data_IF_886200094152
#
_entry.id   IF_886200094152
#
_cell.length_a   1.000
_cell.length_b   1.000
_cell.length_c   1.000
_cell.angle_alpha   90.00
_cell.angle_beta   90.00
_cell.angle_gamma   90.00
#
_symmetry.space_group_name_H-M   'P 1'
#
loop_
_entity.id
_entity.type
_entity.pdbx_description
1 polymer ?
#
# COMPACT_ATOMS: atom_id res chain seq x y z
N UNK A 1 56.80 -4.54 11.10
CA UNK A 1 55.70 -4.35 10.14
C UNK A 1 54.73 -5.38 10.58
N UNK A 2 53.52 -5.08 11.43
CA UNK A 2 52.71 -6.04 11.38
C UNK A 2 51.88 -6.39 9.75
N UNK A 3 51.33 -7.52 9.28
CA UNK A 3 51.18 -7.41 8.28
C UNK A 3 49.22 -6.78 7.87
N UNK A 4 49.41 -5.78 7.13
CA UNK A 4 47.92 -5.39 7.34
C UNK A 4 47.18 -6.67 6.10
N UNK A 5 46.55 -7.44 6.98
CA UNK A 5 45.41 -8.20 6.97
C UNK A 5 44.73 -7.69 5.93
N UNK A 6 44.92 -8.32 4.30
CA UNK A 6 44.02 -7.59 3.51
C UNK A 6 42.26 -8.22 4.04
N UNK A 7 41.35 -7.00 4.20
CA UNK A 7 40.10 -6.92 3.75
C UNK A 7 39.61 -8.03 3.01
N UNK A 8 39.11 -8.98 3.35
CA UNK A 8 38.09 -9.59 1.84
C UNK A 8 37.57 -8.75 1.95
N UNK A 9 37.29 -8.71 0.57
CA UNK A 9 36.16 -7.83 -0.06
C UNK A 9 35.16 -8.51 -0.15
N UNK A 10 35.37 -9.84 0.09
CA UNK A 10 33.76 -10.54 0.21
C UNK A 10 32.95 -10.78 1.68
N UNK A 11 33.81 -10.62 2.43
CA UNK A 11 33.07 -10.03 3.82
C UNK A 11 32.57 -8.66 3.91
N UNK A 12 33.20 -7.65 3.11
CA UNK A 12 32.40 -6.64 3.42
C UNK A 12 31.22 -6.64 2.75
N UNK A 13 31.23 -7.12 1.79
CA UNK A 13 30.18 -7.45 0.42
C UNK A 13 28.80 -7.84 1.29
N UNK A 14 29.12 -9.15 1.79
CA UNK A 14 27.90 -9.80 3.22
C UNK A 14 27.54 -9.52 3.85
N UNK A 15 28.67 -8.37 4.82
CA UNK A 15 28.14 -7.27 5.80
C UNK A 15 27.06 -6.21 5.40
N UNK A 16 27.50 -5.49 4.36
CA UNK A 16 26.91 -4.79 3.60
C UNK A 16 25.32 -5.04 2.94
N UNK A 17 25.33 -6.38 2.31
CA UNK A 17 24.03 -6.93 1.95
C UNK A 17 23.23 -7.30 3.33
N UNK A 18 23.45 -8.07 4.28
CA UNK A 18 23.02 -8.10 5.09
C UNK A 18 22.35 -6.77 5.65
N UNK A 19 23.36 -5.66 6.04
CA UNK A 19 22.59 -4.45 6.22
C UNK A 19 21.68 -4.03 5.63
N UNK A 20 21.83 -3.94 4.26
CA UNK A 20 20.62 -3.58 3.31
C UNK A 20 19.16 -4.47 3.34
N UNK A 21 19.58 -5.76 3.71
CA UNK A 21 18.23 -6.84 4.07
C UNK A 21 17.90 -6.40 4.96
N UNK A 22 18.61 -6.18 6.58
CA UNK A 22 17.80 -5.47 7.34
C UNK A 22 17.40 -4.43 7.22
N UNK A 23 17.81 -3.25 6.86
CA UNK A 23 16.52 -2.14 7.01
C UNK A 23 15.62 -2.21 5.82
N UNK A 24 15.93 -2.86 4.78
CA UNK A 24 14.53 -3.21 4.16
C UNK A 24 13.43 -4.27 4.56
N UNK A 25 14.17 -5.24 5.44
CA UNK A 25 12.53 -5.86 6.21
C UNK A 25 12.19 -4.89 7.36
N UNK A 26 12.97 -4.18 7.88
CA UNK A 26 12.96 -3.23 8.99
C UNK A 26 11.34 -2.42 8.66
N UNK A 27 12.07 -1.44 7.81
CA UNK A 27 11.43 -0.49 6.91
C UNK A 27 9.57 -1.09 6.60
N UNK A 28 10.01 -1.97 6.04
CA UNK A 28 8.88 -2.75 5.41
C UNK A 28 7.84 -3.45 6.39
N UNK A 29 8.50 -4.06 7.75
CA UNK A 29 7.83 -4.10 8.85
C UNK A 29 7.17 -2.98 9.72
N UNK A 30 7.27 -2.06 9.73
CA UNK A 30 7.00 -1.08 10.03
C UNK A 30 5.92 -0.22 9.16
N UNK A 31 6.09 -0.02 8.22
CA UNK A 31 5.21 0.23 6.94
C UNK A 31 4.04 -0.75 6.63
N UNK A 32 4.21 -2.01 6.99
CA UNK A 32 3.00 -2.60 7.15
C UNK A 32 1.96 -2.94 8.44
N UNK A 33 2.68 -2.74 9.36
CA UNK A 33 1.99 -2.37 10.54
C UNK A 33 1.58 -1.08 11.05
N UNK A 34 2.03 -0.13 10.42
CA UNK A 34 1.26 1.48 10.43
C UNK A 34 0.13 1.38 8.94
N UNK A 35 -0.23 0.58 7.83
CA UNK A 35 -0.97 -0.10 7.31
C UNK A 35 -2.50 -0.53 7.76
N UNK A 36 -2.11 -1.01 8.73
CA UNK A 36 -2.92 -1.91 9.89
C UNK A 36 -3.63 -1.03 11.07
N UNK A 37 -2.51 -0.21 11.67
CA UNK A 37 -2.82 0.78 12.39
C UNK A 37 -3.84 1.65 11.51
N UNK A 38 -3.29 2.12 10.42
CA UNK A 38 -4.25 3.49 9.68
C UNK A 38 -5.72 2.58 9.63
N UNK A 39 -5.85 1.26 8.89
CA UNK A 39 -6.84 0.85 9.35
C UNK A 39 -8.21 0.52 10.00
N UNK A 40 -6.92 0.60 11.22
CA UNK A 40 -8.39 0.08 12.83
C UNK A 40 -8.40 1.85 13.08
N UNK A 41 -7.59 3.22 12.62
CA UNK A 41 -7.89 4.10 13.17
C UNK A 41 -7.72 5.27 11.96
N UNK A 42 -8.64 5.14 11.19
CA UNK A 42 -8.49 6.01 10.08
C UNK A 42 -8.10 7.54 10.47
N UNK A 43 -6.97 7.73 9.17
CA UNK A 43 -6.64 9.47 9.50
C UNK A 43 -7.93 10.25 8.82
N UNK A 44 -8.37 11.53 9.52
CA UNK A 44 -8.88 12.66 9.49
C UNK A 44 -7.97 13.41 7.97
N UNK A 45 -8.16 12.96 6.87
CA UNK A 45 -7.51 13.66 5.63
C UNK A 45 -8.50 14.20 5.18
N UNK A 46 -8.74 15.88 4.81
CA UNK A 46 -9.63 17.02 3.88
C UNK A 46 -9.26 17.06 2.75
N UNK A 47 -7.93 16.17 2.28
CA UNK A 47 -7.76 16.44 0.70
C UNK A 47 -8.25 15.54 -0.04
N UNK A 48 -8.11 15.98 -1.53
CA UNK A 48 -8.59 14.79 -2.55
C UNK A 48 -7.80 13.83 -2.63
N UNK A 49 -7.54 13.09 -2.06
CA UNK A 49 -6.79 11.93 -2.09
C UNK A 49 -7.04 11.35 -3.58
N UNK A 50 -6.16 11.20 -4.34
CA UNK A 50 -5.99 9.66 -5.21
C UNK A 50 -5.73 8.46 -4.51
N UNK A 51 -7.27 8.04 -4.38
CA UNK A 51 -7.75 6.98 -3.36
C UNK A 51 -6.90 5.47 -4.14
N UNK A 52 -5.70 5.52 -3.86
CA UNK A 52 -4.83 4.14 -4.11
C UNK A 52 -5.42 3.76 -2.48
N UNK A 53 -5.84 2.51 -2.72
CA UNK A 53 -5.68 1.79 -1.42
C UNK A 53 -4.06 1.86 -0.60
N UNK A 54 -3.46 1.93 0.25
CA UNK A 54 -2.14 1.97 1.28
C UNK A 54 -1.60 0.51 0.51
N UNK A 55 -1.11 0.20 -0.75
CA UNK A 55 -1.29 -1.41 -1.20
C UNK A 55 0.40 -2.28 -0.21
N UNK A 56 -0.19 -2.64 1.16
CA UNK A 56 0.51 -3.70 1.81
C UNK A 56 1.37 -4.75 0.71
N UNK A 57 0.83 -4.68 -0.52
CA UNK A 57 1.69 -5.86 -1.32
C UNK A 57 3.01 -5.55 -1.62
N UNK A 58 3.56 -4.11 -1.54
CA UNK A 58 4.62 -4.09 -1.72
C UNK A 58 5.89 -4.05 -0.03
N UNK A 59 5.05 -3.53 1.36
CA UNK A 59 5.89 -4.67 1.86
C UNK A 59 5.73 -6.00 2.53
N UNK A 60 4.35 -6.41 2.10
CA UNK A 60 4.61 -8.05 2.08
C UNK A 60 5.61 -8.78 1.24
N UNK A 61 5.60 -8.47 0.29
CA UNK A 61 6.28 -8.69 -1.21
C UNK A 61 8.06 -8.73 -0.76
N UNK A 62 8.39 -7.68 -0.02
CA UNK A 62 9.65 -7.07 0.38
C UNK A 62 9.69 -8.12 1.89
N UNK A 63 8.87 -8.44 2.94
CA UNK A 63 9.39 -9.28 3.79
C UNK A 63 9.30 -10.99 3.34
N UNK A 64 8.78 -10.97 2.31
CA UNK A 64 9.00 -12.64 1.98
C UNK A 64 10.05 -12.46 1.08
N UNK A 65 10.71 -12.03 0.15
CA UNK A 65 12.09 -11.55 -0.19
C UNK A 65 13.07 -11.53 0.75
N UNK A 66 12.98 -10.36 1.17
CA UNK A 66 14.57 -9.87 2.21
C UNK A 66 14.42 -10.72 3.32
N UNK A 67 13.74 -11.11 3.67
CA UNK A 67 13.64 -11.68 5.32
C UNK A 67 14.37 -12.99 5.33
N UNK A 68 14.22 -14.34 4.17
CA UNK A 68 15.44 -15.28 3.79
C UNK A 68 16.32 -14.82 3.51
N UNK A 69 16.69 -13.70 2.67
CA UNK A 69 18.06 -13.76 2.24
C UNK A 69 18.91 -13.05 3.30
N UNK A 70 17.92 -11.95 4.10
CA UNK A 70 19.10 -11.50 5.99
C UNK A 70 19.27 -12.72 6.29
N UNK A 71 18.73 -13.72 6.74
CA UNK A 71 18.82 -14.87 7.98
C UNK A 71 19.69 -15.52 7.18
N UNK A 72 19.58 -16.02 5.31
CA UNK A 72 20.44 -16.57 4.96
C UNK A 72 22.46 -15.87 4.74
N UNK A 73 22.20 -14.54 4.79
CA UNK A 73 23.59 -13.83 5.01
C UNK A 73 23.88 -13.85 6.53
N UNK A 74 23.02 -14.05 7.74
CA UNK A 74 23.61 -14.01 8.68
C UNK A 74 24.11 -15.19 9.15
N UNK A 75 23.42 -16.32 8.67
CA UNK A 75 24.11 -17.71 8.74
C UNK A 75 25.22 -17.62 8.04
N UNK A 76 25.51 -17.59 6.42
CA UNK A 76 26.36 -17.46 6.11
C UNK A 76 27.79 -16.88 6.73
N UNK A 77 27.71 -15.49 7.37
CA UNK A 77 28.55 -15.01 8.26
C UNK A 77 28.87 -15.74 9.36
N UNK A 78 28.21 -16.69 10.13
CA UNK A 78 28.17 -17.14 11.28
C UNK A 78 29.39 -18.36 11.15
N UNK A 79 28.69 -18.65 9.88
CA UNK A 79 29.40 -20.36 9.18
C UNK A 79 31.10 -20.16 8.88
N UNK A 80 31.32 -18.50 7.95
CA UNK A 80 32.83 -18.30 8.07
C UNK A 80 33.26 -17.82 8.95
N UNK A 81 32.94 -17.55 10.21
CA UNK A 81 33.28 -16.61 11.65
C UNK A 81 33.76 -17.88 12.80
N UNK A 82 32.35 -19.29 12.39
CA UNK A 82 33.09 -20.19 12.97
C UNK A 82 34.66 -21.12 12.79
N UNK A 83 34.67 -21.03 11.32
CA UNK A 83 35.71 -21.57 10.75
C UNK A 83 37.28 -20.69 10.61
N UNK A 84 36.94 -19.55 11.18
CA UNK A 84 37.88 -18.68 11.01
C UNK A 84 38.35 -17.43 12.29
N UNK A 85 37.99 -17.93 13.18
CA UNK A 85 38.30 -16.61 15.20
C UNK A 85 38.90 -15.65 14.30
N UNK A 86 40.08 -15.25 13.86
CA UNK A 86 40.91 -14.31 13.34
C UNK A 86 39.95 -13.45 12.60
N UNK A 87 38.65 -13.67 12.06
CA UNK A 87 37.79 -12.88 11.69
C UNK A 87 37.10 -12.16 12.35
N UNK A 88 36.65 -13.07 13.29
CA UNK A 88 35.81 -11.95 14.44
C UNK A 88 36.30 -10.93 14.96
N UNK A 89 37.70 -10.36 14.98
CA UNK A 89 38.31 -9.52 15.25
C UNK A 89 38.69 -8.16 14.38
N UNK A 90 38.15 -8.23 13.20
CA UNK A 90 38.38 -7.26 12.26
C UNK A 90 37.11 -6.18 12.41
N UNK A 91 37.94 -4.90 12.76
CA UNK A 91 37.26 -3.76 13.39
C UNK A 91 36.41 -3.37 11.92
N UNK A 92 36.01 -3.70 10.80
CA UNK A 92 35.28 -3.64 9.88
C UNK A 92 33.93 -4.03 10.71
N UNK A 93 33.94 -4.98 11.53
CA UNK A 93 32.34 -5.71 11.64
C UNK A 93 31.51 -4.55 13.09
N UNK A 94 32.60 -4.48 14.24
CA UNK A 94 32.17 -3.36 14.78
C UNK A 94 31.59 -2.21 13.99
N UNK A 95 32.79 -1.20 13.33
CA UNK A 95 32.18 -0.62 12.72
C UNK A 95 31.28 -0.70 11.81
N UNK A 96 30.90 -1.26 10.92
CA UNK A 96 29.73 -1.58 10.22
C UNK A 96 28.21 -1.85 11.46
N UNK A 97 28.10 -2.50 12.09
CA UNK A 97 27.14 -2.63 13.62
C UNK A 97 27.22 -1.30 13.73
N UNK A 98 28.18 -0.43 14.08
CA UNK A 98 28.17 0.69 14.96
C UNK A 98 27.18 1.90 13.79
N UNK A 99 27.87 1.66 12.58
CA UNK A 99 26.79 2.37 11.29
C UNK A 99 25.23 1.68 10.95
N UNK A 100 25.29 0.83 11.27
CA UNK A 100 23.58 0.16 11.51
C UNK A 100 22.93 0.36 13.04
N UNK A 101 23.57 1.25 14.11
CA UNK A 101 23.48 1.37 15.21
C UNK A 101 22.86 3.03 14.93
N UNK A 102 23.85 3.91 14.29
CA UNK A 102 23.40 4.88 14.03
C UNK A 102 22.74 5.42 13.09
N UNK A 103 21.75 4.25 11.69
CA UNK A 103 21.59 4.78 11.12
C UNK A 103 19.42 4.18 11.39
N UNK A 104 19.68 3.45 12.49
CA UNK A 104 18.76 2.70 13.17
C UNK A 104 17.95 3.77 13.86
N UNK A 105 18.78 4.50 14.50
CA UNK A 105 18.68 6.04 15.36
C UNK A 105 18.29 6.86 14.53
N UNK A 106 18.66 7.62 13.27
CA UNK A 106 18.46 8.31 12.73
C UNK A 106 16.73 7.87 12.08
N UNK A 107 16.90 6.91 11.30
CA UNK A 107 15.64 6.16 11.36
C UNK A 107 14.55 6.35 12.01
N UNK A 108 14.39 5.28 13.37
CA UNK A 108 13.82 5.58 14.11
C UNK A 108 13.41 7.19 14.31
N UNK A 109 14.39 8.09 14.45
CA UNK A 109 14.15 9.61 15.21
C UNK A 109 13.11 10.37 13.80
N UNK A 110 13.42 9.83 12.32
CA UNK A 110 12.67 10.71 11.78
C UNK A 110 11.34 9.99 11.32
N UNK A 111 10.68 8.41 11.61
CA UNK A 111 9.72 7.84 11.86
C UNK A 111 8.47 8.53 13.14
N UNK A 112 9.60 8.61 14.18
CA UNK A 112 8.91 9.32 15.56
C UNK A 112 8.72 10.93 15.53
N UNK A 113 9.12 11.54 14.53
CA UNK A 113 9.10 12.86 13.84
C UNK A 113 8.03 13.04 13.16
N UNK A 114 8.14 12.23 12.17
CA UNK A 114 6.52 11.89 10.82
C UNK A 114 5.22 11.44 11.83
N UNK A 115 5.18 10.49 12.99
CA UNK A 115 4.24 10.41 13.53
C UNK A 115 3.63 11.27 14.39
N UNK A 116 4.70 11.99 15.11
CA UNK A 116 4.52 13.58 15.94
C UNK A 116 3.52 15.03 15.46
N UNK A 117 4.27 14.93 13.97
CA UNK A 117 3.81 15.32 12.66
C UNK A 117 2.06 15.79 12.37
N UNK A 118 1.60 14.58 12.12
CA UNK A 118 0.45 13.84 11.99
C UNK A 118 -0.41 14.18 13.32
N UNK A 119 -0.11 13.37 14.02
CA UNK A 119 -0.87 13.92 15.71
C UNK A 119 -1.07 15.38 15.51
N UNK A 120 0.77 16.26 15.66
CA UNK A 120 -0.46 17.57 15.67
C UNK A 120 -0.88 18.53 14.82
N UNK A 121 -0.86 17.99 13.52
CA UNK A 121 -2.05 18.70 12.46
C UNK A 121 -3.36 18.16 12.55
N UNK A 122 -3.40 16.95 13.48
CA UNK A 122 -5.15 16.63 14.29
C UNK A 122 -5.56 15.53 13.17
N UNK A 123 -4.36 15.09 12.28
CA UNK A 123 -4.63 14.24 11.22
C UNK A 123 -5.32 12.68 11.99
N UNK A 124 -4.30 12.63 13.25
CA UNK A 124 -4.17 11.00 13.42
C UNK A 124 -5.47 11.28 15.04
N UNK A 125 -5.69 10.37 14.98
CA UNK A 125 -6.78 9.83 16.85
C UNK A 125 -5.40 9.69 17.51
N UNK A 126 -5.49 10.00 18.34
CA UNK A 126 -3.97 9.66 19.78
C UNK A 126 -3.64 8.15 19.71
N UNK A 127 -4.96 7.37 20.37
CA UNK A 127 -4.57 5.78 19.69
C UNK A 127 -3.86 5.13 18.71
N UNK A 128 -4.18 5.50 17.61
CA UNK A 128 -3.75 5.19 16.57
C UNK A 128 -1.88 5.84 16.57
N UNK A 129 -1.83 6.90 16.59
CA UNK A 129 -0.53 7.28 17.25
C UNK A 129 0.02 6.77 18.49
N UNK A 130 -0.11 6.59 19.27
CA UNK A 130 0.19 5.37 20.18
C UNK A 130 0.92 3.97 19.82
N UNK A 131 -0.14 3.75 19.06
CA UNK A 131 0.58 1.93 18.76
C UNK A 131 1.17 2.26 17.86
N UNK A 132 1.69 3.47 16.91
CA UNK A 132 2.53 3.20 15.92
C UNK A 132 3.44 3.85 16.54
N UNK A 133 3.65 4.62 17.66
CA UNK A 133 5.34 4.80 18.26
C UNK A 133 5.60 3.65 18.86
N UNK A 134 4.66 3.08 19.59
CA UNK A 134 5.17 1.59 20.46
C UNK A 134 5.63 0.68 19.35
N UNK A 135 5.25 0.38 17.91
CA UNK A 135 5.52 -0.52 16.95
C UNK A 135 7.10 0.67 16.62
N UNK A 136 7.55 1.52 16.10
CA UNK A 136 8.39 2.05 15.77
C UNK A 136 9.71 1.66 17.59
N UNK A 137 8.88 1.82 18.48
CA UNK A 137 10.04 1.35 19.69
C UNK A 137 10.72 -0.08 19.92
N UNK A 138 9.55 -0.65 20.14
CA UNK A 138 10.06 -2.03 20.17
C UNK A 138 10.56 -2.85 18.80
N UNK A 139 10.10 -2.62 17.82
CA UNK A 139 11.15 -3.03 16.31
C UNK A 139 12.50 -2.09 16.48
N UNK A 140 12.45 -0.94 16.76
CA UNK A 140 14.13 -0.18 16.77
C UNK A 140 14.64 -1.50 18.72
N UNK A 141 14.23 -1.43 19.12
CA UNK A 141 14.81 -1.42 20.65
C UNK A 141 15.38 -3.55 20.14
N UNK A 142 14.58 -3.71 19.59
CA UNK A 142 14.50 -5.39 18.95
C UNK A 142 16.30 -5.33 18.23
N UNK A 143 16.27 -4.35 17.21
CA UNK A 143 16.87 -4.80 16.15
C UNK A 143 18.63 -3.74 17.20
N UNK A 144 18.86 -2.67 17.89
CA UNK A 144 19.32 -2.25 18.66
C UNK A 144 20.01 -3.42 19.69
N UNK A 145 18.84 -4.40 20.20
CA UNK A 145 19.38 -5.39 21.84
C UNK A 145 20.35 -6.70 20.71
N UNK A 146 19.72 -6.56 19.37
CA UNK A 146 20.39 -8.09 18.64
C UNK A 146 21.67 -7.58 18.56
N UNK A 147 22.19 -6.18 17.90
CA UNK A 147 23.21 -5.84 17.37
C UNK A 147 24.34 -5.51 18.84
N UNK A 148 23.95 -5.11 19.72
CA UNK A 148 24.53 -4.96 20.58
C UNK A 148 24.79 -5.98 21.34
N UNK A 149 24.09 -7.07 21.52
CA UNK A 149 24.55 -8.28 21.52
C UNK A 149 25.55 -9.23 20.85
N UNK A 150 25.40 -9.01 19.81
CA UNK A 150 26.18 -9.36 18.58
C UNK A 150 27.75 -8.66 18.91
N UNK A 151 27.42 -7.54 18.87
CA UNK A 151 28.91 -6.69 19.27
C UNK A 151 29.82 -6.85 20.95
N UNK A 152 28.72 -7.56 21.68
CA UNK A 152 29.50 -8.07 23.16
C UNK A 152 29.52 -9.42 22.79
N UNK A 153 29.90 -9.48 21.76
CA UNK A 153 30.09 -11.58 21.74
C UNK A 153 29.19 -12.26 22.69
N UNK A 154 27.68 -12.03 22.73
CA UNK A 154 26.96 -12.50 23.88
C UNK A 154 26.23 -13.77 22.68
N UNK A 155 26.04 -13.56 21.54
CA UNK A 155 25.54 -13.82 20.32
C UNK A 155 25.96 -15.94 20.34
N UNK A 156 25.61 -16.39 21.13
CA UNK A 156 25.83 -18.22 20.20
C UNK A 156 24.98 -18.66 19.42
N UNK A 157 25.54 -19.96 18.59
CA UNK A 157 24.52 -20.05 17.86
C UNK A 157 23.24 -20.91 18.19
N UNK A 158 22.83 -20.81 19.19
CA UNK A 158 21.48 -21.33 19.46
C UNK A 158 21.08 -19.68 19.51
N UNK A 159 20.91 -18.88 20.53
CA UNK A 159 20.87 -17.72 20.48
C UNK A 159 20.16 -16.64 19.53
N UNK A 160 21.26 -17.31 18.27
CA UNK A 160 21.15 -16.45 16.95
C UNK A 160 19.56 -16.98 16.43
N UNK A 161 19.50 -18.93 16.29
CA UNK A 161 18.44 -19.53 16.22
C UNK A 161 16.99 -19.14 16.73
N UNK A 162 17.22 -18.74 18.29
CA UNK A 162 16.33 -18.19 18.74
C UNK A 162 15.41 -17.19 17.95
N UNK A 163 16.42 -15.99 18.25
CA UNK A 163 16.30 -14.18 17.27
C UNK A 163 15.28 -14.68 16.08
N UNK A 164 16.56 -15.93 15.24
CA UNK A 164 15.75 -15.41 13.98
C UNK A 164 14.07 -16.66 13.86
N UNK A 165 14.16 -17.26 14.80
CA UNK A 165 13.03 -17.83 15.17
C UNK A 165 11.58 -17.08 15.61
N UNK A 166 12.16 -16.16 16.22
CA UNK A 166 11.16 -14.95 17.48
C UNK A 166 11.03 -13.82 16.18
N UNK A 167 11.88 -13.28 15.27
CA UNK A 167 12.03 -12.53 13.90
C UNK A 167 10.69 -13.67 12.98
N UNK A 168 10.90 -14.67 12.85
CA UNK A 168 10.23 -15.24 11.69
C UNK A 168 8.68 -15.09 12.27
N UNK A 169 8.19 -15.37 13.18
CA UNK A 169 6.86 -15.37 14.07
C UNK A 169 6.51 -13.85 13.89
N UNK A 170 7.36 -13.08 14.25
CA UNK A 170 6.57 -11.64 14.27
C UNK A 170 6.39 -11.06 13.30
N UNK A 171 6.84 -11.72 11.76
CA UNK A 171 7.26 -11.58 10.65
C UNK A 171 6.00 -11.92 9.80
N UNK A 172 5.78 -13.20 10.27
CA UNK A 172 4.02 -14.11 9.82
C UNK A 172 3.24 -14.18 10.27
N UNK A 173 3.51 -13.89 11.84
CA UNK A 173 1.86 -13.19 12.41
C UNK A 173 1.73 -11.56 12.03
N UNK A 174 2.55 -10.52 11.45
CA UNK A 174 2.28 -9.35 11.08
C UNK A 174 1.19 -9.56 9.56
N UNK A 175 2.21 -10.40 9.02
CA UNK A 175 1.59 -10.52 7.50
C UNK A 175 0.03 -11.40 7.44
N UNK A 176 -0.04 -11.92 8.19
CA UNK A 176 -1.65 -12.79 8.54
C UNK A 176 -2.55 -11.77 8.59
N UNK A 177 -1.79 -11.35 10.09
CA UNK A 177 -2.77 -10.26 10.69
C UNK A 177 -3.09 -8.54 9.46
N UNK A 178 -1.83 -8.09 8.45
CA UNK A 178 -2.14 -7.67 7.37
C UNK A 178 -2.83 -7.81 7.04
N UNK A 179 -2.96 -9.32 6.26
CA UNK A 179 -4.07 -10.30 5.23
C UNK A 179 -5.31 -10.14 5.86
N UNK A 180 -5.36 -9.89 7.43
CA UNK A 180 -6.47 -10.43 8.15
C UNK A 180 -7.79 -9.09 7.69
N UNK A 181 -6.89 -8.24 8.09
CA UNK A 181 -7.72 -6.65 8.19
C UNK A 181 -7.58 -5.87 7.25
N UNK A 182 -7.08 -6.18 6.00
CA UNK A 182 -6.76 -4.96 4.57
C UNK A 182 -7.74 -6.29 3.51
N UNK A 183 -7.91 -7.50 3.61
CA UNK A 183 -8.22 -8.18 2.92
C UNK A 183 -7.50 -9.63 1.61
N UNK A 184 -7.75 -10.22 1.20
CA UNK A 184 -6.61 -10.84 0.58
C UNK A 184 -5.91 -10.45 -0.82
N UNK A 185 -4.79 -10.73 -1.44
CA UNK A 185 -4.74 -10.37 -2.75
C UNK A 185 -5.80 -10.80 -3.63
N UNK A 186 -6.94 -11.80 -3.63
CA UNK A 186 -8.25 -11.85 -4.63
C UNK A 186 -9.08 -10.67 -3.79
N UNK A 187 -8.97 -10.32 -2.85
CA UNK A 187 -10.56 -9.19 -2.67
C UNK A 187 -10.02 -7.85 -3.10
N UNK A 188 -8.16 -7.68 -2.84
CA UNK A 188 -7.40 -6.47 -3.64
C UNK A 188 -7.77 -6.54 -5.03
N UNK A 189 -7.77 -7.72 -5.84
CA UNK A 189 -7.95 -7.96 -6.86
C UNK A 189 -9.17 -7.49 -7.52
N UNK A 190 -10.39 -8.02 -6.90
CA UNK A 190 -11.66 -7.80 -7.19
C UNK A 190 -11.83 -5.80 -6.72
N UNK A 191 -11.56 -5.42 -6.05
CA UNK A 191 -11.84 -4.08 -5.42
C UNK A 191 -11.22 -3.10 -6.90
N UNK A 192 -10.53 -3.33 -7.56
CA UNK A 192 -9.27 -2.90 -8.60
C UNK A 192 -10.14 -3.17 -9.86
N UNK A 193 -10.85 -4.32 -9.82
CA UNK A 193 -11.78 -4.35 -11.65
C UNK A 193 -13.23 -3.30 -10.86
N UNK A 194 -13.60 -3.59 -9.57
CA UNK A 194 -15.09 -2.35 -9.41
C UNK A 194 -14.51 -0.96 -9.17
N UNK A 195 -13.50 -0.32 -9.22
CA UNK A 195 -12.79 0.86 -9.36
C UNK A 195 -12.80 0.89 -10.80
N UNK A 196 -12.11 -0.30 -11.43
CA UNK A 196 -12.26 0.25 -13.12
C UNK A 196 -13.54 0.44 -13.40
N UNK A 197 -14.53 -0.20 -13.14
CA UNK A 197 -16.13 -0.11 -13.84
C UNK A 197 -16.58 1.07 -12.92
N UNK A 198 -16.43 1.69 -12.07
CA UNK A 198 -16.51 2.88 -11.60
C UNK A 198 -16.16 4.24 -12.57
N UNK A 199 -14.35 4.02 -12.65
CA UNK A 199 -14.21 4.45 -14.06
C UNK A 199 -14.71 4.83 -15.27
N UNK A 200 -14.72 3.69 -15.63
CA UNK A 200 -15.44 3.48 -17.24
C UNK A 200 -16.94 3.79 -17.02
N UNK A 201 -17.73 3.85 -16.19
CA UNK A 201 -18.88 4.46 -15.93
C UNK A 201 -18.77 6.24 -16.16
N UNK A 202 -17.79 6.45 -15.12
CA UNK A 202 -17.47 7.73 -15.23
C UNK A 202 -17.07 8.39 -16.57
N UNK A 203 -16.28 7.44 -17.50
CA UNK A 203 -15.99 7.81 -18.55
C UNK A 203 -17.33 8.10 -19.67
N UNK A 204 -18.08 6.62 -19.36
CA UNK A 204 -19.39 6.80 -20.54
C UNK A 204 -20.46 8.19 -20.28
N UNK A 205 -20.67 8.26 -18.78
CA UNK A 205 -21.32 9.64 -18.47
C UNK A 205 -20.82 10.32 -18.74
N UNK A 206 -19.32 10.86 -19.18
CA UNK A 206 -19.09 12.18 -19.74
C UNK A 206 -19.22 12.06 -21.19
N UNK A 207 -19.14 11.10 -22.12
CA UNK A 207 -19.65 10.83 -23.27
C UNK A 207 -21.49 11.27 -23.56
N UNK A 208 -21.82 10.30 -22.84
CA UNK A 208 -23.42 11.16 -22.50
C UNK A 208 -23.67 12.44 -22.70
N UNK A 209 -23.46 13.25 -21.36
CA UNK A 209 -23.28 14.27 -21.20
C UNK A 209 -22.77 15.22 -22.39
N UNK A 210 -21.29 15.00 -23.31
CA UNK A 210 -20.49 15.41 -24.44
C UNK A 210 -22.23 15.37 -25.90
N UNK A 211 -22.45 14.29 -25.65
CA UNK A 211 -23.79 13.86 -26.83
C UNK A 211 -24.80 14.35 -26.57
N UNK A 212 -25.26 14.91 -25.51
CA UNK A 212 -26.63 15.94 -25.55
C UNK A 212 -25.98 17.24 -25.56
N UNK A 213 -25.04 18.19 -25.31
CA UNK A 213 -24.26 18.76 -25.93
C UNK A 213 -23.97 19.32 -27.08
N UNK A 214 -24.01 17.85 -27.59
CA UNK A 214 -23.50 18.73 -29.41
C UNK A 214 -24.71 18.33 -29.96
N UNK A 215 -25.80 17.63 -29.75
CA UNK A 215 -27.07 17.05 -30.40
C UNK A 215 -28.34 17.63 -29.94
N UNK A 216 -28.50 18.19 -28.84
CA UNK A 216 -29.24 18.38 -27.91
C UNK A 216 -30.53 17.33 -28.01
N UNK A 217 -30.17 16.18 -27.97
CA UNK A 217 -31.12 15.13 -27.79
C UNK A 217 -30.15 14.00 -26.70
N UNK A 218 -31.03 13.30 -25.88
CA UNK A 218 -30.47 12.00 -25.62
C UNK A 218 -29.77 10.69 -26.37
N UNK A 219 -29.18 10.25 -25.97
CA UNK A 219 -28.72 8.92 -27.00
C UNK A 219 -29.98 8.07 -27.18
N UNK A 220 -30.39 7.10 -27.92
CA UNK A 220 -31.09 6.16 -27.87
C UNK A 220 -30.90 4.80 -27.38
N UNK A 221 -29.38 5.15 -27.75
CA UNK A 221 -28.46 3.37 -27.03
C UNK A 221 -27.50 4.02 -27.03
N UNK A 222 -26.52 3.22 -26.56
CA UNK A 222 -25.06 3.28 -26.11
C UNK A 222 -24.37 3.31 -27.56
N UNK A 223 -24.74 2.89 -28.79
CA UNK A 223 -23.95 2.95 -29.58
C UNK A 223 -23.94 4.37 -30.56
N UNK A 224 -24.49 4.89 -30.51
CA UNK A 224 -25.17 6.38 -30.70
C UNK A 224 -23.70 7.15 -29.97
N UNK A 225 -23.08 6.94 -29.19
CA UNK A 225 -21.76 7.48 -28.48
C UNK A 225 -20.60 7.52 -29.47
N UNK A 226 -20.26 6.23 -30.11
CA UNK A 226 -19.51 6.53 -31.09
C UNK A 226 -19.50 7.37 -31.94
N UNK A 227 -20.52 8.30 -32.07
CA UNK A 227 -20.25 8.99 -32.92
C UNK A 227 -19.96 10.36 -32.34
N UNK A 228 -19.52 10.36 -31.18
CA UNK A 228 -18.99 11.74 -30.82
C UNK A 228 -17.30 11.17 -30.63
N UNK A 229 -17.02 11.73 -31.49
CA UNK A 229 -15.09 11.94 -31.30
C UNK A 229 -14.57 10.54 -31.52
N UNK A 230 -15.55 9.56 -32.27
CA UNK A 230 -14.21 8.16 -32.77
C UNK A 230 -14.15 7.53 -31.24
N UNK A 231 -15.16 8.02 -30.15
CA UNK A 231 -14.85 7.06 -28.75
C UNK A 231 -14.61 6.23 -28.58
N UNK A 232 -14.57 4.89 -28.56
CA UNK A 232 -14.23 3.81 -28.05
C UNK A 232 -15.00 3.35 -26.49
N UNK A 233 -16.20 2.42 -26.73
CA UNK A 233 -17.26 2.59 -25.39
C UNK A 233 -16.47 0.99 -24.60
N UNK A 234 -15.70 2.00 -23.48
CA UNK A 234 -15.21 0.57 -22.48
C UNK A 234 -16.56 -0.20 -22.16
N UNK A 235 -15.74 -1.81 -22.02
CA UNK A 235 -16.56 -2.84 -21.74
C UNK A 235 -15.92 -3.47 -20.41
N UNK A 236 -16.54 -4.02 -19.37
CA UNK A 236 -16.17 -4.46 -18.20
C UNK A 236 -15.12 -5.24 -18.19
N UNK A 237 -13.70 -5.38 -18.00
CA UNK A 237 -12.75 -5.63 -18.41
C UNK A 237 -12.21 -7.26 -17.35
N UNK A 238 -13.22 -7.14 -16.66
CA UNK A 238 -13.16 -8.59 -15.94
C UNK A 238 -14.71 -9.55 -16.40
N UNK A 239 -15.78 -9.43 -16.73
CA UNK A 239 -16.11 -10.18 -18.00
C UNK A 239 -16.87 -10.26 -19.22
N UNK A 240 -16.35 -8.96 -20.24
CA UNK A 240 -16.35 -8.79 -21.81
C UNK A 240 -17.76 -7.91 -21.51
N UNK A 241 -18.99 -8.39 -21.02
CA UNK A 241 -19.78 -7.63 -20.62
C UNK A 241 -19.81 -6.18 -21.20
N UNK A 242 -20.83 -5.73 -22.24
CA UNK A 242 -20.97 -3.90 -22.21
C UNK A 242 -21.56 -3.52 -21.09
N UNK A 243 -21.63 -2.28 -20.84
CA UNK A 243 -22.18 -1.31 -19.62
C UNK A 243 -23.33 -1.08 -20.25
N UNK A 244 -24.50 -1.76 -19.00
CA UNK A 244 -25.70 -0.96 -19.77
C UNK A 244 -26.11 0.29 -18.98
N UNK A 245 -27.02 1.03 -20.26
CA UNK A 245 -27.43 2.03 -20.71
C UNK A 245 -28.89 2.47 -20.53
N UNK A 246 -30.25 3.01 -19.49
CA UNK A 246 -31.05 2.97 -19.78
C UNK A 246 -31.74 4.05 -19.04
N UNK A 247 -32.98 4.75 -20.36
CA UNK A 247 -33.59 6.10 -20.08
C UNK A 247 -34.38 5.92 -19.09
N UNK A 248 -34.27 7.34 -18.17
CA UNK A 248 -35.29 7.20 -17.26
C UNK A 248 -36.69 8.07 -17.65
N UNK A 249 -37.49 7.46 -17.85
CA UNK A 249 -38.75 8.42 -18.64
C UNK A 249 -38.69 8.58 -19.69
N UNK A 250 -40.29 9.10 -20.74
CA UNK A 250 -40.34 9.50 -21.85
C UNK A 250 -39.44 10.98 -22.18
N UNK A 251 -39.48 11.80 -21.84
CA UNK A 251 -39.06 13.29 -22.08
C UNK A 251 -37.65 13.71 -20.77
N UNK A 252 -37.28 12.71 -20.66
CA UNK A 252 -36.40 13.61 -18.80
C UNK A 252 -34.74 13.11 -19.64
N UNK A 253 -34.16 14.41 -18.83
CA UNK A 253 -32.66 14.40 -19.19
C UNK A 253 -31.95 13.23 -18.04
N UNK A 254 -32.65 12.20 -17.71
CA UNK A 254 -32.55 11.55 -17.11
C UNK A 254 -31.78 10.06 -17.12
N UNK A 255 -31.02 9.57 -16.64
CA UNK A 255 -30.58 7.83 -17.36
C UNK A 255 -29.78 7.00 -16.11
N UNK A 256 -30.07 6.01 -16.36
CA UNK A 256 -29.35 4.82 -15.78
C UNK A 256 -27.77 4.24 -16.41
N UNK A 257 -26.81 4.08 -15.59
CA UNK A 257 -25.71 3.50 -15.76
C UNK A 257 -25.53 2.62 -15.13
N UNK A 258 -25.44 0.94 -15.26
CA UNK A 258 -25.38 -0.14 -14.79
C UNK A 258 -24.23 -0.80 -15.21
N UNK A 259 -23.76 -1.79 -13.90
CA UNK A 259 -22.52 -2.19 -13.78
C UNK A 259 -22.67 -3.61 -12.82
N UNK A 260 -22.08 -4.83 -12.83
CA UNK A 260 -21.89 -5.98 -11.47
C UNK A 260 -20.98 -5.50 -11.29
N UNK A 261 -20.65 -5.32 -9.83
CA UNK A 261 -19.98 -5.30 -8.82
C UNK A 261 -19.28 -6.39 -7.75
N UNK A 262 -18.02 -7.01 -7.69
CA UNK A 262 -17.96 -7.56 -6.86
C UNK A 262 -17.96 -7.84 -5.46
N UNK A 263 -17.73 -6.17 -4.96
CA UNK A 263 -17.51 -6.16 -3.24
C UNK A 263 -18.29 -5.17 -2.98
N UNK A 264 -19.23 -4.79 -2.05
CA UNK A 264 -19.46 -3.73 -1.01
C UNK A 264 -18.73 -2.31 -0.55
N UNK A 265 -18.80 -1.84 -1.76
CA UNK A 265 -17.23 -0.78 -1.40
C UNK A 265 -17.91 0.33 0.38
N UNK A 266 -18.61 -0.01 0.58
CA UNK A 266 -19.15 0.24 2.33
C UNK A 266 -18.24 -0.38 3.35
N UNK A 267 -18.21 -1.70 2.99
CA UNK A 267 -17.75 -2.88 3.51
C UNK A 267 -15.54 -2.39 3.87
N UNK A 268 -15.46 -1.03 2.80
CA UNK A 268 -14.05 -1.08 2.54
C UNK A 268 -13.34 0.73 3.45
N UNK A 269 -12.83 -0.09 4.82
CA UNK A 269 -12.75 1.30 5.61
C UNK A 269 -12.09 2.78 4.45
N UNK A 270 -12.82 4.05 4.60
CA UNK A 270 -11.72 4.88 4.02
C UNK A 270 -12.98 5.49 2.44
N UNK A 271 -13.82 4.78 2.40
CA UNK A 271 -14.36 4.92 1.05
C UNK A 271 -15.32 5.87 1.89
N UNK A 272 -15.72 7.09 1.53
CA UNK A 272 -16.75 8.10 1.98
C UNK A 272 -17.03 8.50 0.97
N UNK A 273 -18.52 8.69 1.28
CA UNK A 273 -19.42 9.41 -0.04
C UNK A 273 -19.20 10.96 -0.05
N UNK A 274 -17.95 11.33 -0.80
CA UNK A 274 -18.17 12.57 -0.83
C UNK A 274 -19.01 13.20 -2.24
N UNK A 275 -20.26 14.09 -2.24
CA UNK A 275 -20.78 14.38 -3.11
C UNK A 275 -20.71 15.57 -3.77
N UNK A 276 -20.61 15.88 -5.20
CA UNK A 276 -21.47 16.92 -5.72
C UNK A 276 -22.55 15.56 -6.14
N UNK A 277 -23.99 16.42 -6.36
CA UNK A 277 -25.26 15.48 -6.35
C UNK A 277 -25.60 14.95 -8.03
N UNK A 278 -24.17 14.99 -8.75
CA UNK A 278 -24.39 15.67 -9.83
C UNK A 278 -23.44 14.09 -10.93
N UNK A 279 -23.00 13.12 -9.92
CA UNK A 279 -21.35 12.50 -10.04
C UNK A 279 -22.29 10.97 -9.90
N UNK A 280 -21.20 10.12 -10.55
CA UNK A 280 -21.19 8.57 -10.18
C UNK A 280 -20.30 8.27 -8.77
N UNK A 281 -20.94 7.95 -8.01
CA UNK A 281 -20.14 7.63 -6.54
C UNK A 281 -19.34 6.18 -6.56
N UNK A 282 -17.70 6.34 -5.73
CA UNK A 282 -17.66 5.10 -5.68
C UNK A 282 -17.67 4.40 -5.02
N UNK A 283 -19.53 4.08 -4.39
CA UNK A 283 -20.06 3.82 -3.20
C UNK A 283 -20.82 3.24 -4.13
N UNK A 284 -20.68 1.64 -3.68
CA UNK A 284 -22.28 1.02 -4.61
C UNK A 284 -21.75 0.04 -3.84
N UNK A 285 -23.24 -1.18 -4.06
CA UNK A 285 -23.11 -2.52 -2.90
C UNK A 285 -22.66 -3.81 -3.98
N UNK A 286 -22.40 -4.79 -3.71
CA UNK A 286 -22.16 -5.66 -4.08
C UNK A 286 -23.16 -6.25 -5.41
N UNK A 287 -22.65 -6.79 -6.46
CA UNK A 287 -23.79 -7.22 -7.40
C UNK A 287 -24.29 -6.36 -8.43
N UNK A 288 -25.26 -6.10 -8.93
CA UNK A 288 -25.81 -5.24 -10.02
C UNK A 288 -26.55 -3.95 -9.52
N UNK A 289 -26.08 -2.89 -9.81
CA UNK A 289 -26.47 -1.67 -9.62
C UNK A 289 -26.40 -0.74 -10.58
N UNK A 290 -27.54 0.16 -10.49
CA UNK A 290 -27.53 1.26 -11.35
C UNK A 290 -26.87 2.68 -10.64
N UNK A 291 -26.51 3.42 -11.23
CA UNK A 291 -26.34 5.20 -11.02
C UNK A 291 -27.21 5.91 -11.75
N UNK A 292 -28.24 6.58 -10.74
CA UNK A 292 -29.00 7.58 -11.59
C UNK A 292 -28.47 8.61 -11.90
N UNK A 293 -28.50 9.45 -12.73
CA UNK A 293 -28.07 10.17 -13.23
C UNK A 293 -29.22 11.11 -14.23
N UNK A 294 -28.35 12.10 -14.08
CA UNK A 294 -29.32 13.56 -14.76
C UNK A 294 -28.41 14.99 -15.50
N UNK A 295 -28.74 14.96 -16.65
CA UNK A 295 -28.24 16.38 -17.18
C UNK A 295 -27.89 17.23 -16.42
N UNK A 296 -27.09 18.18 -15.90
CA UNK A 296 -27.27 19.41 -15.10
C UNK A 296 -28.12 20.55 -15.96
N UNK A 297 -28.62 21.28 -14.99
CA UNK A 297 -29.06 22.30 -15.40
C UNK A 297 -29.05 23.52 -14.86
N UNK A 298 -28.46 24.16 -16.13
CA UNK A 298 -27.59 25.29 -15.47
C UNK A 298 -26.58 25.51 -16.46
N UNK A 299 -25.69 25.16 -17.30
CA UNK A 299 -24.52 25.19 -18.24
C UNK A 299 -24.31 24.87 -19.36
N UNK A 300 -25.77 24.66 -20.30
CA UNK A 300 -25.53 24.49 -21.89
C UNK A 300 -26.28 25.95 -22.55
N UNK A 301 -25.17 26.93 -22.82
CA UNK A 301 -24.82 27.80 -23.51
C UNK A 301 -25.75 26.88 -25.05
N UNK A 302 -26.78 27.53 -25.89
CA UNK A 302 -26.63 27.11 -26.83
C UNK A 302 -25.54 27.74 -28.08
N UNK A 303 -25.27 26.86 -28.56
CA UNK A 303 -24.31 27.27 -29.50
C UNK A 303 -25.17 27.82 -30.78
N UNK A 304 -24.88 28.66 -31.45
CA UNK A 304 -25.62 29.47 -32.47
C UNK A 304 -25.20 29.05 -33.52
N UNK A 305 -25.91 28.38 -34.23
CA UNK A 305 -25.68 27.30 -35.79
C UNK A 305 -25.24 28.71 -36.57
#
# INVERSE_FOLDING_TARGET
MEPTKKTNVKDLFLNLGAIVALYTVVISLINLLFAVINTAYPQITNGYNYYGSQSISWPVAILIIFFPIFVFLMWLLEKAYVSEPDRRNMGIRKWLSYITLFLAGIATAGDLVTVLYYFIDGQELTTGFLFKVLAVLVVALAVFVYYISDIRGKLNSNSRKIWAGVASVIILGSIVWGFSVLGSPRTQRLLKYDEQKVNDLMTINSLVQSYYQMKASMPSKMEDLTLVQYSQIPVDPQSGKAYEYNLIGQSAKAYELCAEFNIDSKTTKGVSASYPYQDISRVHPAGYYCFKLAIPVGQYVKLPM
#
